data_IF_761510112457
#
_entry.id   IF_761510112457
#
_cell.length_a   1.000
_cell.length_b   1.000
_cell.length_c   1.000
_cell.angle_alpha   90.00
_cell.angle_beta   90.00
_cell.angle_gamma   90.00
#
_symmetry.space_group_name_H-M   'P 1'
#
loop_
_entity.id
_entity.type
_entity.pdbx_description
1 polymer ?
#
# COMPACT_ATOMS: atom_id res chain seq x y z
N UNK A 1 -40.69 29.14 16.86
CA UNK A 1 -40.49 29.01 15.71
C UNK A 1 -39.18 27.99 15.68
N UNK A 2 -39.97 26.99 15.79
CA UNK A 2 -38.88 25.38 16.19
C UNK A 2 -38.21 25.17 15.02
N UNK A 3 -36.98 25.54 14.31
CA UNK A 3 -36.15 24.99 13.69
C UNK A 3 -35.79 23.42 13.56
N UNK A 4 -36.40 22.85 13.31
CA UNK A 4 -36.39 21.33 12.95
C UNK A 4 -35.25 21.06 11.95
N UNK A 5 -34.10 21.35 12.33
CA UNK A 5 -32.61 20.92 11.46
C UNK A 5 -33.24 18.93 10.84
N UNK A 6 -34.45 19.09 9.73
CA UNK A 6 -34.45 17.64 9.11
C UNK A 6 -33.12 17.31 8.23
N UNK A 7 -32.19 16.65 8.98
CA UNK A 7 -30.92 15.61 8.50
C UNK A 7 -31.47 15.10 7.50
N UNK A 8 -31.59 15.16 6.53
CA UNK A 8 -31.62 14.91 5.25
C UNK A 8 -30.64 14.55 4.75
N UNK A 9 -30.56 12.84 3.97
CA UNK A 9 -29.24 12.20 3.71
C UNK A 9 -28.52 11.71 4.26
N UNK A 10 -28.25 10.46 4.73
CA UNK A 10 -27.27 9.47 4.89
C UNK A 10 -26.22 9.48 4.09
N UNK A 11 -25.30 10.32 4.03
CA UNK A 11 -23.97 10.38 2.89
C UNK A 11 -23.66 9.49 4.01
N UNK A 12 -22.98 7.93 2.52
CA UNK A 12 -22.48 7.42 3.28
C UNK A 12 -20.63 7.72 3.23
N UNK A 13 -20.43 8.29 4.14
CA UNK A 13 -18.65 8.57 4.40
C UNK A 13 -18.18 8.01 3.62
N UNK A 14 -16.88 8.08 2.92
CA UNK A 14 -15.98 6.89 2.15
C UNK A 14 -15.20 6.15 3.41
N UNK A 15 -14.17 7.62 4.05
CA UNK A 15 -13.47 7.61 4.93
C UNK A 15 -14.34 6.81 6.23
N UNK A 16 -15.36 6.65 6.78
CA UNK A 16 -15.65 5.58 7.74
C UNK A 16 -16.10 4.49 6.74
N UNK A 17 -16.34 4.11 6.51
CA UNK A 17 -16.72 3.13 5.11
C UNK A 17 -15.18 2.09 5.14
N UNK A 18 -13.93 3.09 4.48
CA UNK A 18 -12.95 2.48 4.71
C UNK A 18 -11.96 2.16 5.86
N UNK A 19 -12.35 2.86 6.74
CA UNK A 19 -12.15 2.43 8.48
C UNK A 19 -12.50 1.00 8.71
N UNK A 20 -14.10 1.19 9.23
CA UNK A 20 -14.52 0.29 9.31
C UNK A 20 -13.97 -1.64 9.08
N UNK A 21 -13.68 -0.87 7.11
CA UNK A 21 -13.80 -2.25 6.19
C UNK A 21 -12.27 -2.55 6.54
N UNK A 22 -11.32 -1.73 6.77
CA UNK A 22 -10.08 -2.00 6.90
C UNK A 22 -9.78 -2.33 8.18
N UNK A 23 -10.06 -1.94 9.48
CA UNK A 23 -10.22 -2.46 10.95
C UNK A 23 -10.63 -4.07 10.75
N UNK A 24 -11.82 -4.43 9.57
CA UNK A 24 -11.72 -5.93 10.06
C UNK A 24 -11.15 -6.76 8.77
N UNK A 25 -11.01 -6.00 8.05
CA UNK A 25 -9.57 -6.82 7.00
C UNK A 25 -8.47 -7.06 7.42
N UNK A 26 -7.89 -6.33 8.30
CA UNK A 26 -6.80 -6.30 8.74
C UNK A 26 -5.97 -7.05 9.65
N UNK A 27 -6.36 -7.74 10.45
CA UNK A 27 -6.21 -9.14 11.06
C UNK A 27 -6.20 -10.00 9.76
N UNK A 28 -7.14 -10.68 9.07
CA UNK A 28 -7.12 -11.56 8.34
C UNK A 28 -6.08 -11.21 7.14
N UNK A 29 -5.33 -10.13 6.83
CA UNK A 29 -4.53 -9.72 5.83
C UNK A 29 -3.16 -9.79 6.73
N UNK A 30 -3.12 -10.04 7.96
CA UNK A 30 -1.42 -10.00 8.68
C UNK A 30 -1.77 -11.29 8.69
N UNK A 31 -2.57 -12.07 8.92
CA UNK A 31 -2.65 -13.64 9.63
C UNK A 31 -2.27 -14.15 8.14
N UNK A 32 -2.68 -13.73 7.04
CA UNK A 32 -2.26 -14.46 6.02
C UNK A 32 -0.59 -13.79 5.38
N UNK A 33 -0.50 -13.00 6.29
CA UNK A 33 0.68 -12.86 5.90
C UNK A 33 2.31 -13.33 5.88
N UNK A 34 1.53 -13.74 7.54
CA UNK A 34 2.57 -14.24 8.22
C UNK A 34 2.20 -15.70 7.72
N UNK A 35 1.48 -16.63 7.74
CA UNK A 35 1.46 -17.50 6.76
C UNK A 35 2.17 -17.59 6.03
N UNK A 36 1.73 -16.79 4.88
CA UNK A 36 2.29 -16.96 3.33
C UNK A 36 4.39 -17.13 3.64
N UNK A 37 4.73 -15.77 4.66
CA UNK A 37 5.67 -15.68 4.97
C UNK A 37 6.64 -16.98 5.65
N UNK A 38 6.15 -17.73 6.41
CA UNK A 38 6.27 -18.98 6.87
C UNK A 38 6.34 -20.16 6.38
N UNK A 39 5.82 -20.17 5.02
CA UNK A 39 5.68 -21.56 4.54
C UNK A 39 5.18 -20.94 2.64
N UNK A 40 4.11 -20.31 2.49
CA UNK A 40 4.01 -19.57 1.32
C UNK A 40 4.87 -19.47 0.31
N UNK A 41 5.66 -18.66 1.06
CA UNK A 41 6.82 -17.99 0.04
C UNK A 41 7.77 -18.98 -0.53
N UNK A 42 8.62 -19.89 0.22
CA UNK A 42 8.97 -21.46 -0.42
C UNK A 42 8.62 -22.16 -1.49
N UNK A 43 7.26 -22.40 -1.37
CA UNK A 43 6.61 -23.52 -2.48
C UNK A 43 6.13 -22.59 -3.60
N UNK A 44 6.19 -20.85 -3.37
CA UNK A 44 4.97 -20.49 -4.44
C UNK A 44 6.08 -19.36 -5.14
N UNK A 45 6.97 -18.85 -4.29
CA UNK A 45 8.12 -17.83 -4.72
C UNK A 45 9.13 -17.61 -5.75
N UNK A 46 9.42 -18.73 -5.77
CA UNK A 46 10.26 -19.11 -7.57
C UNK A 46 9.43 -18.93 -8.44
N UNK A 47 8.31 -19.83 -8.34
CA UNK A 47 7.33 -19.69 -9.68
C UNK A 47 6.79 -18.04 -9.79
N UNK A 48 6.82 -17.03 -8.67
CA UNK A 48 6.57 -15.45 -9.11
C UNK A 48 7.63 -14.96 -9.26
N UNK A 49 8.44 -15.36 -10.14
CA UNK A 49 9.04 -14.82 -11.93
C UNK A 49 8.05 -13.67 -12.91
N UNK A 50 7.98 -12.92 -12.66
CA UNK A 50 7.45 -11.76 -13.65
C UNK A 50 7.52 -12.03 -15.12
N UNK A 51 6.51 -12.77 -15.36
CA UNK A 51 6.44 -12.81 -17.23
C UNK A 51 6.51 -12.01 -17.76
N UNK A 52 6.14 -11.01 -17.83
CA UNK A 52 6.68 -9.60 -18.31
C UNK A 52 8.17 -9.60 -18.44
N UNK A 53 8.66 -9.50 -17.50
CA UNK A 53 10.14 -9.07 -17.79
C UNK A 53 10.79 -10.57 -18.06
N UNK A 54 10.20 -11.87 -18.53
CA UNK A 54 10.72 -12.90 -18.96
C UNK A 54 10.67 -12.46 -20.66
N UNK A 55 9.45 -11.75 -20.95
CA UNK A 55 8.75 -11.57 -22.34
C UNK A 55 9.54 -10.52 -23.12
N UNK A 56 9.49 -9.20 -22.04
CA UNK A 56 9.90 -7.97 -22.62
C UNK A 56 11.23 -7.82 -22.05
N UNK A 57 12.00 -7.93 -21.06
CA UNK A 57 13.38 -8.37 -20.91
C UNK A 57 13.49 -7.49 -19.42
N UNK A 58 12.30 -6.25 -19.82
CA UNK A 58 11.84 -5.10 -18.59
C UNK A 58 11.24 -5.08 -17.37
N UNK A 59 11.96 -5.02 -16.28
CA UNK A 59 10.91 -5.19 -15.54
C UNK A 59 9.59 -4.48 -15.26
N UNK A 60 8.64 -4.51 -14.83
CA UNK A 60 6.84 -3.91 -15.14
C UNK A 60 7.04 -2.95 -13.44
N UNK A 61 6.26 -2.24 -13.56
CA UNK A 61 5.96 -1.55 -12.33
C UNK A 61 5.78 -2.02 -10.84
N UNK A 62 5.84 -3.10 -11.16
CA UNK A 62 4.53 -3.94 -10.06
C UNK A 62 6.10 -5.01 -9.64
N UNK A 63 7.32 -5.03 -10.59
CA UNK A 63 8.08 -6.04 -10.61
C UNK A 63 8.74 -6.47 -8.84
N UNK A 64 8.76 -6.92 -8.46
CA UNK A 64 8.91 -7.35 -6.73
C UNK A 64 8.59 -6.97 -5.44
N UNK A 65 6.88 -6.72 -5.54
CA UNK A 65 6.34 -6.65 -4.62
C UNK A 65 5.92 -7.90 -3.87
N UNK A 66 5.96 -8.98 -4.14
CA UNK A 66 5.45 -10.27 -3.64
C UNK A 66 6.35 -10.40 -2.91
N UNK A 67 7.86 -10.58 -3.30
CA UNK A 67 9.25 -10.10 -2.67
C UNK A 67 9.41 -9.48 -1.97
N UNK A 68 9.03 -7.93 -2.01
CA UNK A 68 9.00 -6.88 -0.54
C UNK A 68 7.95 -7.37 0.59
N UNK A 69 6.94 -7.71 0.04
CA UNK A 69 6.17 -8.38 1.37
C UNK A 69 6.43 -9.77 2.02
N UNK A 70 7.40 -10.39 1.31
CA UNK A 70 8.33 -11.73 2.05
C UNK A 70 8.82 -10.68 3.09
N UNK A 71 9.50 -10.09 2.80
CA UNK A 71 10.75 -9.52 3.57
C UNK A 71 10.20 -8.65 4.73
N UNK A 72 9.07 -8.14 4.61
CA UNK A 72 8.03 -7.37 5.56
C UNK A 72 8.01 -8.18 6.30
N UNK A 73 7.01 -9.65 6.11
CA UNK A 73 6.63 -10.14 7.03
C UNK A 73 7.74 -11.07 8.11
N UNK A 74 9.20 -10.85 7.45
CA UNK A 74 9.83 -11.35 8.26
C UNK A 74 11.10 -10.63 8.49
N UNK A 75 10.20 -9.06 8.89
CA UNK A 75 11.22 -8.07 9.76
C UNK A 75 12.08 -7.54 8.96
N UNK A 76 12.69 -7.71 7.74
CA UNK A 76 13.68 -7.21 6.69
C UNK A 76 13.27 -5.91 6.23
N UNK A 77 13.41 -5.03 6.91
CA UNK A 77 12.29 -3.41 5.96
C UNK A 77 13.35 -3.04 5.22
N UNK A 78 14.34 -2.93 5.47
CA UNK A 78 16.24 -2.52 4.39
C UNK A 78 15.61 -3.32 3.41
N UNK A 79 15.14 -4.88 3.23
CA UNK A 79 15.61 -5.60 2.21
C UNK A 79 14.28 -5.15 1.64
N UNK A 80 13.38 -5.11 2.19
CA UNK A 80 11.61 -4.75 1.41
C UNK A 80 11.53 -3.34 0.87
N UNK A 81 12.44 -2.73 1.41
CA UNK A 81 12.77 -1.27 0.77
C UNK A 81 13.46 -1.41 -0.08
N UNK A 82 14.47 -1.73 -0.77
CA UNK A 82 15.61 -2.06 -2.11
C UNK A 82 14.35 -2.79 -2.68
N UNK A 83 13.62 -3.60 -2.80
CA UNK A 83 12.71 -4.96 -3.51
C UNK A 83 11.86 -3.62 -4.06
N UNK A 84 11.11 -2.77 -3.42
CA UNK A 84 9.94 -2.31 -3.61
C UNK A 84 9.78 -0.98 -2.34
N UNK A 85 9.85 -0.07 -2.43
CA UNK A 85 8.97 1.22 -1.71
C UNK A 85 7.96 1.18 -1.62
N UNK A 86 6.94 0.77 -2.40
CA UNK A 86 5.48 0.56 -2.33
C UNK A 86 4.98 0.22 -1.52
N UNK A 87 5.51 -1.17 -0.95
CA UNK A 87 5.34 -1.94 -0.20
C UNK A 87 5.27 -0.91 1.26
N UNK A 88 6.32 -0.65 1.97
CA UNK A 88 6.85 0.53 2.61
C UNK A 88 5.64 1.97 2.94
N UNK A 89 5.79 2.51 1.76
CA UNK A 89 4.76 2.91 1.50
C UNK A 89 3.24 2.56 1.68
N UNK A 90 2.90 1.94 0.97
CA UNK A 90 1.46 1.36 2.08
C UNK A 90 1.41 1.24 3.24
N UNK A 91 2.08 0.51 3.84
CA UNK A 91 1.87 0.44 5.02
C UNK A 91 1.74 1.43 6.29
N UNK A 92 2.64 2.74 5.81
CA UNK A 92 2.97 3.51 6.58
C UNK A 92 1.71 4.52 6.17
N UNK A 93 0.94 4.90 4.52
CA UNK A 93 -0.41 5.54 4.41
C UNK A 93 -1.72 4.49 5.02
N UNK A 94 -1.65 3.36 5.24
CA UNK A 94 -2.50 2.56 5.99
C UNK A 94 -2.50 3.41 7.52
N UNK A 95 -1.19 3.15 8.46
CA UNK A 95 -0.98 3.52 9.09
C UNK A 95 -1.14 4.75 9.90
N UNK A 96 -1.00 5.77 9.25
CA UNK A 96 -1.79 7.17 9.18
C UNK A 96 -3.08 7.59 9.26
N UNK A 97 -3.63 6.66 7.94
CA UNK A 97 -4.61 7.01 7.47
C UNK A 97 -5.93 6.69 9.27
N UNK A 98 -5.45 5.66 9.28
CA UNK A 98 -6.22 4.45 10.92
C UNK A 98 -5.80 5.17 12.05
N UNK A 99 -4.23 6.12 12.26
CA UNK A 99 -3.91 6.48 13.35
C UNK A 99 -4.88 8.39 13.34
N UNK A 100 -5.04 8.63 12.07
CA UNK A 100 -5.64 10.13 12.26
C UNK A 100 -7.33 10.11 11.86
N UNK A 101 -7.58 8.74 12.02
CA UNK A 101 -9.32 8.61 12.00
C UNK A 101 -9.48 8.46 13.15
N UNK A 102 -8.75 7.53 14.09
CA UNK A 102 -9.13 7.00 15.45
C UNK A 102 -8.96 8.60 16.14
N UNK A 103 -7.65 9.09 15.69
CA UNK A 103 -7.34 10.48 16.71
C UNK A 103 -8.74 11.69 16.48
N UNK A 104 -9.18 11.44 15.21
CA UNK A 104 -10.49 12.43 15.34
C UNK A 104 -11.72 11.98 15.47
N UNK A 105 -11.73 10.56 15.34
CA UNK A 105 -13.22 9.73 15.89
C UNK A 105 -13.03 9.84 17.89
N UNK A 106 -12.06 9.54 18.61
CA UNK A 106 -11.78 9.56 20.11
C UNK A 106 -11.38 10.25 20.63
N UNK A 107 -10.45 11.09 20.14
CA UNK A 107 -9.26 12.18 21.11
C UNK A 107 -10.05 13.81 20.67
N UNK A 108 -10.59 14.04 20.08
CA UNK A 108 -11.12 15.52 19.07
C UNK A 108 -12.52 15.56 19.57
N UNK A 109 -13.35 14.22 19.63
CA UNK A 109 -14.83 14.64 19.70
C UNK A 109 -15.46 15.44 18.98
N UNK A 110 -14.68 15.77 17.35
CA UNK A 110 -15.51 16.85 16.96
C UNK A 110 -15.10 16.10 15.54
N UNK A 111 -16.53 15.47 14.94
CA UNK A 111 -16.74 15.11 13.64
C UNK A 111 -16.35 16.07 12.60
N UNK A 112 -15.37 16.76 12.25
CA UNK A 112 -15.17 17.16 11.09
C UNK A 112 -15.79 16.95 9.62
N UNK A 113 -16.55 17.63 9.30
CA UNK A 113 -17.39 17.75 8.37
C UNK A 113 -16.49 17.22 6.75
N UNK A 114 -15.26 17.94 6.70
CA UNK A 114 -14.13 17.89 5.68
C UNK A 114 -14.02 15.87 5.84
N UNK A 115 -13.84 15.10 4.78
CA UNK A 115 -13.83 13.72 4.66
C UNK A 115 -12.33 14.01 4.02
N UNK A 116 -11.23 13.08 4.98
CA UNK A 116 -9.61 12.63 4.64
C UNK A 116 -9.62 12.39 3.27
N UNK A 117 -8.82 13.08 2.50
CA UNK A 117 -8.43 12.91 1.20
C UNK A 117 -7.89 12.11 1.17
N UNK A 118 -8.84 11.11 1.18
CA UNK A 118 -8.09 9.49 0.24
C UNK A 118 -7.35 9.64 -1.08
N UNK A 119 -7.83 10.24 -1.85
CA UNK A 119 -7.01 10.04 -3.41
C UNK A 119 -5.77 10.77 -3.09
N UNK A 120 -5.44 11.12 -2.07
CA UNK A 120 -3.96 11.98 -2.03
C UNK A 120 -2.98 10.82 -1.75
N UNK A 121 -3.11 9.67 -0.92
CA UNK A 121 -2.41 8.37 -0.85
C UNK A 121 -2.28 7.56 -1.89
N UNK A 122 -3.38 7.54 -2.77
CA UNK A 122 -3.46 6.60 -3.79
C UNK A 122 -2.64 7.44 -4.98
N UNK A 123 -2.18 8.77 -5.11
CA UNK A 123 -1.63 9.29 -5.87
C UNK A 123 -0.29 9.05 -5.39
N UNK A 124 0.09 9.14 -4.31
CA UNK A 124 1.49 9.17 -3.52
C UNK A 124 1.97 7.88 -3.71
N UNK A 125 1.19 6.71 -3.74
CA UNK A 125 1.51 5.14 -3.91
C UNK A 125 1.87 5.25 -5.39
N UNK A 126 1.14 5.54 -6.14
CA UNK A 126 1.40 5.59 -8.03
C UNK A 126 2.93 6.41 -8.43
N UNK A 127 2.56 7.41 -7.74
CA UNK A 127 3.59 8.65 -7.58
C UNK A 127 5.53 7.51 -7.14
N UNK A 128 5.27 7.32 -5.81
CA UNK A 128 6.43 6.18 -5.18
C UNK A 128 6.40 4.82 -5.98
N UNK A 129 5.28 4.39 -7.01
CA UNK A 129 5.85 2.88 -7.55
C UNK A 129 6.32 3.70 -8.89
N UNK A 130 5.80 4.60 -9.55
CA UNK A 130 6.37 4.94 -10.81
C UNK A 130 8.11 5.54 -10.74
N UNK A 131 7.91 6.59 -10.08
CA UNK A 131 9.93 6.50 -9.42
C UNK A 131 10.41 5.53 -9.41
N UNK A 132 10.39 4.76 -8.62
CA UNK A 132 10.91 3.56 -8.21
C UNK A 132 11.02 2.79 -9.75
N UNK A 133 10.10 2.59 -10.61
CA UNK A 133 10.24 2.14 -11.99
C UNK A 133 11.23 2.82 -12.75
N UNK A 134 10.98 3.64 -12.91
CA UNK A 134 11.77 4.47 -13.64
C UNK A 134 13.64 4.85 -12.91
N UNK A 135 13.42 4.76 -11.71
CA UNK A 135 15.06 4.54 -11.21
C UNK A 135 15.46 3.15 -11.56
N UNK A 136 14.39 2.00 -11.29
CA UNK A 136 15.16 0.72 -12.02
C UNK A 136 15.56 0.25 -13.54
N UNK A 137 14.48 1.56 -14.75
CA UNK A 137 14.76 1.27 -15.55
C UNK A 137 15.87 2.17 -15.88
N UNK A 138 16.20 3.32 -15.58
CA UNK A 138 17.84 3.83 -15.75
C UNK A 138 18.73 3.00 -15.31
N UNK A 139 18.86 2.16 -14.48
CA UNK A 139 19.75 1.57 -14.01
C UNK A 139 20.09 0.26 -15.11
N UNK A 140 19.08 -0.24 -15.41
CA UNK A 140 19.43 -1.09 -16.09
C UNK A 140 20.08 -0.13 -18.04
N UNK A 141 19.31 0.76 -18.30
CA UNK A 141 20.12 1.44 -19.03
C UNK A 141 21.37 1.62 -19.03
N UNK A 142 21.74 2.28 -17.87
CA UNK A 142 22.87 2.77 -17.28
C UNK A 142 24.36 1.39 -17.83
N UNK A 143 24.00 0.30 -17.14
CA UNK A 143 24.52 -1.00 -16.97
C UNK A 143 24.83 -1.39 -18.60
N UNK A 144 23.90 -0.96 -19.23
CA UNK A 144 23.80 -1.88 -20.52
C UNK A 144 24.49 -0.98 -21.49
N UNK A 145 24.69 0.76 -20.86
CA UNK A 145 25.56 1.23 -21.97
C UNK A 145 27.02 1.42 -21.57
N UNK A 146 27.16 0.99 -20.19
CA UNK A 146 28.70 0.56 -19.55
C UNK A 146 29.37 -0.67 -20.32
N UNK A 147 28.30 -1.48 -20.79
CA UNK A 147 28.71 -3.11 -21.32
C UNK A 147 29.01 -3.01 -22.68
N UNK A 148 28.96 -1.50 -23.17
CA UNK A 148 29.36 -1.45 -25.41
C UNK A 148 30.24 -0.45 -24.99
#
# INVERSE_FOLDING_TARGET
MISIKFQSGRKYRADEIFYHVGKVIWLPFCMAGIWFSHGGYERFGEQMTCSIREICGLPCPGCGITRAFYYLFRGNLLKSFQLNPTVIYGVWAYIHFMACYFYRSHVSGVIHEKEIRIPFYAYGAIGVLLIQWAVKIINIFCIALERV
#
